data_IF_175917321361
#
_entry.id   IF_175917321361
#
_cell.length_a   1.000
_cell.length_b   1.000
_cell.length_c   1.000
_cell.angle_alpha   90.00
_cell.angle_beta   90.00
_cell.angle_gamma   90.00
#
_symmetry.space_group_name_H-M   'P 1'
#
loop_
_entity.id
_entity.type
_entity.pdbx_description
1 polymer ?
#
# COMPACT_ATOMS: atom_id res chain seq x y z
N UNK A 1 12.35 -5.90 -12.89
CA UNK A 1 10.78 -4.96 -13.06
C UNK A 1 10.05 -6.75 -13.38
N UNK A 2 9.12 -7.57 -12.36
CA UNK A 2 7.90 -8.51 -12.20
C UNK A 2 7.00 -7.22 -13.67
N UNK A 3 6.26 -7.43 -14.60
CA UNK A 3 5.30 -7.29 -14.77
C UNK A 3 4.24 -8.53 -14.72
N UNK A 4 3.32 -7.93 -14.34
CA UNK A 4 2.22 -8.80 -13.78
C UNK A 4 0.75 -8.43 -14.40
N UNK A 5 1.24 -7.46 -15.45
CA UNK A 5 -0.03 -7.57 -16.34
C UNK A 5 -0.24 -8.61 -17.16
N UNK A 6 1.15 -9.64 -17.85
CA UNK A 6 0.73 -10.16 -18.93
C UNK A 6 1.96 -11.34 -18.48
N UNK A 7 0.92 -12.30 -18.62
CA UNK A 7 1.52 -13.91 -18.34
C UNK A 7 2.93 -14.07 -19.66
N UNK A 8 4.32 -14.17 -18.60
CA UNK A 8 5.17 -14.22 -19.32
C UNK A 8 5.12 -16.32 -19.82
N UNK A 9 6.10 -15.99 -21.10
CA UNK A 9 6.00 -17.40 -21.82
C UNK A 9 6.47 -17.93 -21.27
N UNK A 10 5.58 -19.33 -21.09
CA UNK A 10 6.60 -20.21 -20.21
C UNK A 10 6.33 -20.40 -18.51
N UNK A 11 5.44 -19.45 -18.30
CA UNK A 11 4.89 -19.35 -16.63
C UNK A 11 3.47 -20.27 -16.60
N UNK A 12 3.70 -20.86 -15.70
CA UNK A 12 2.10 -22.56 -15.09
C UNK A 12 2.05 -22.41 -14.31
N UNK A 13 2.61 -21.18 -13.09
CA UNK A 13 2.42 -21.48 -11.95
C UNK A 13 0.86 -21.08 -11.43
N UNK A 14 0.32 -22.29 -11.10
CA UNK A 14 -1.10 -21.99 -10.76
C UNK A 14 -1.24 -20.94 -9.10
N UNK A 15 -0.61 -20.36 -9.03
CA UNK A 15 -0.26 -19.72 -7.66
C UNK A 15 -0.30 -18.41 -8.15
N UNK A 16 0.19 -17.51 -9.19
CA UNK A 16 0.31 -16.50 -9.57
C UNK A 16 -1.54 -16.42 -10.74
N UNK A 17 -1.40 -14.50 -10.37
CA UNK A 17 -2.73 -14.16 -11.65
C UNK A 17 -1.79 -12.95 -11.93
N UNK A 18 -2.29 -12.94 -13.28
CA UNK A 18 -1.60 -11.98 -14.03
C UNK A 18 -3.34 -11.39 -14.84
N UNK A 19 -2.84 -9.75 -14.87
CA UNK A 19 -4.02 -9.01 -15.10
C UNK A 19 -3.86 -7.63 -14.51
N UNK A 20 -5.26 -6.88 -14.82
CA UNK A 20 -5.05 -5.45 -14.24
C UNK A 20 -5.03 -5.31 -12.94
N UNK A 21 -6.03 -5.97 -12.37
CA UNK A 21 -6.33 -6.49 -11.01
C UNK A 21 -4.90 -7.12 -10.27
N UNK A 22 -3.61 -7.67 -10.51
CA UNK A 22 -2.78 -8.60 -10.32
C UNK A 22 -1.71 -7.07 -9.84
N UNK A 23 -0.65 -7.44 -8.96
CA UNK A 23 0.07 -6.75 -8.01
C UNK A 23 1.22 -7.73 -7.95
N UNK A 24 2.52 -7.15 -7.73
CA UNK A 24 3.48 -7.96 -7.12
C UNK A 24 3.79 -8.06 -6.07
N UNK A 25 3.99 -9.30 -5.21
CA UNK A 25 4.23 -9.73 -3.88
C UNK A 25 5.61 -10.29 -3.45
N UNK A 26 6.06 -10.34 -2.27
CA UNK A 26 7.40 -10.39 -2.35
C UNK A 26 6.58 -11.77 -1.18
N UNK A 27 7.20 -13.23 -1.27
CA UNK A 27 6.78 -14.06 -0.82
C UNK A 27 7.96 -15.01 -0.57
N UNK A 28 7.94 -15.01 0.88
CA UNK A 28 9.22 -15.99 1.66
C UNK A 28 8.87 -17.50 1.58
N UNK A 29 9.95 -18.37 2.04
CA UNK A 29 9.48 -19.48 2.11
C UNK A 29 11.03 -19.89 3.09
N UNK A 30 10.86 -21.37 3.37
CA UNK A 30 12.06 -21.93 3.94
C UNK A 30 12.43 -22.83 2.92
N UNK A 31 13.67 -22.93 2.38
CA UNK A 31 14.48 -23.96 2.27
C UNK A 31 15.66 -24.29 2.16
N UNK A 32 16.36 -25.78 2.13
CA UNK A 32 17.38 -26.30 2.62
C UNK A 32 18.66 -25.66 2.68
N UNK A 33 18.76 -24.19 1.89
CA UNK A 33 19.62 -23.54 1.79
C UNK A 33 19.71 -22.59 2.87
N UNK A 34 18.35 -21.78 3.43
CA UNK A 34 17.84 -20.90 4.74
C UNK A 34 16.65 -20.51 3.91
N UNK A 35 16.28 -19.47 4.28
CA UNK A 35 15.50 -18.14 3.80
C UNK A 35 15.23 -17.53 1.92
N UNK A 36 14.59 -18.02 1.45
CA UNK A 36 14.41 -17.91 0.07
C UNK A 36 13.33 -16.44 -0.15
N UNK A 37 13.70 -15.65 -0.60
CA UNK A 37 12.40 -14.60 -1.49
C UNK A 37 12.07 -14.82 -2.73
N UNK A 38 10.79 -14.87 -3.16
CA UNK A 38 10.63 -14.69 -4.59
C UNK A 38 9.19 -13.66 -4.49
N UNK A 39 9.11 -13.14 -5.59
CA UNK A 39 8.15 -12.32 -6.09
C UNK A 39 7.05 -12.24 -6.87
N UNK A 40 6.22 -12.61 -6.47
CA UNK A 40 4.85 -13.36 -7.55
C UNK A 40 3.63 -12.45 -7.89
N UNK A 41 3.21 -12.45 -8.72
CA UNK A 41 2.31 -11.80 -9.18
C UNK A 41 0.73 -12.49 -9.20
N UNK A 42 -0.03 -11.28 -7.95
CA UNK A 42 -1.08 -11.57 -6.94
C UNK A 42 -2.39 -11.09 -7.17
N UNK A 43 -3.89 -11.59 -7.21
CA UNK A 43 -4.81 -10.70 -7.56
C UNK A 43 -4.85 -9.88 -6.60
N UNK A 44 -5.48 -8.76 -6.49
CA UNK A 44 -5.53 -7.96 -5.60
C UNK A 44 -6.65 -7.03 -5.55
N UNK A 45 -7.81 -6.63 -4.70
CA UNK A 45 -8.59 -5.72 -4.58
C UNK A 45 -8.64 -5.13 -3.41
N UNK A 46 -8.88 -3.80 -3.49
CA UNK A 46 -8.81 -2.45 -2.27
C UNK A 46 -9.98 -2.35 -1.97
N UNK A 47 -10.44 -2.55 -0.72
CA UNK A 47 -11.66 -2.42 -0.04
C UNK A 47 -11.26 -1.04 0.54
N UNK A 48 -12.35 -0.30 -0.10
CA UNK A 48 -12.36 1.43 0.72
C UNK A 48 -12.89 1.42 1.48
N UNK A 49 -13.86 0.75 1.82
CA UNK A 49 -14.65 0.69 3.40
C UNK A 49 -13.93 0.66 4.41
N UNK A 50 -13.74 -1.01 4.55
CA UNK A 50 -12.87 -1.58 5.73
C UNK A 50 -11.18 -1.26 5.58
N UNK A 51 -10.46 -0.29 4.29
CA UNK A 51 -9.35 0.23 4.36
C UNK A 51 -8.50 -1.03 4.41
N UNK A 52 -8.27 -1.67 3.66
CA UNK A 52 -7.38 -3.03 3.82
C UNK A 52 -7.72 -3.70 2.27
N UNK A 53 -6.38 -4.18 2.38
CA UNK A 53 -5.78 -4.94 0.69
C UNK A 53 -6.49 -6.58 1.19
N UNK A 54 -7.46 -6.88 0.22
CA UNK A 54 -7.58 -8.44 -0.14
C UNK A 54 -6.65 -8.76 -1.15
N UNK A 55 -6.17 -9.98 -0.99
CA UNK A 55 -4.93 -10.44 -1.80
C UNK A 55 -5.35 -12.05 -1.95
N UNK A 56 -5.84 -12.93 -3.15
CA UNK A 56 -5.68 -13.78 -3.57
C UNK A 56 -4.86 -14.34 -3.66
N UNK A 57 -4.06 -15.84 -2.93
CA UNK A 57 -3.17 -17.00 -3.33
C UNK A 57 -4.24 -17.87 -2.81
N UNK A 58 -3.18 -19.03 -3.64
CA UNK A 58 -3.69 -20.57 -3.65
C UNK A 58 -4.86 -20.74 -3.07
N UNK A 59 -5.75 -20.37 -3.52
CA UNK A 59 -7.15 -20.12 -3.69
C UNK A 59 -8.05 -19.66 -1.98
N UNK A 60 -6.89 -19.29 -1.80
CA UNK A 60 -7.32 -18.52 -0.18
C UNK A 60 -7.54 -16.73 -0.35
N UNK A 61 -8.09 -15.87 0.89
CA UNK A 61 -8.50 -14.76 0.27
C UNK A 61 -7.81 -14.27 2.02
N UNK A 62 -6.47 -13.45 1.47
CA UNK A 62 -5.59 -13.11 2.66
C UNK A 62 -5.73 -11.33 2.74
N UNK A 63 -6.11 -10.88 4.15
CA UNK A 63 -6.48 -9.66 4.13
C UNK A 63 -5.28 -8.73 5.06
N UNK A 64 -4.86 -8.09 4.09
CA UNK A 64 -3.35 -6.86 4.86
C UNK A 64 -4.53 -5.64 5.32
N UNK A 65 -4.15 -5.70 6.51
CA UNK A 65 -4.87 -4.52 7.14
C UNK A 65 -3.69 -3.52 7.44
N UNK A 66 -2.68 -3.52 7.31
CA UNK A 66 -1.22 -2.65 7.70
C UNK A 66 0.15 -2.79 6.88
N UNK A 67 1.28 -2.38 6.36
CA UNK A 67 1.85 -1.84 5.52
C UNK A 67 2.77 -2.98 6.16
N UNK A 68 3.57 -4.43 5.50
CA UNK A 68 4.43 -5.42 5.73
C UNK A 68 3.52 -6.18 6.57
N UNK A 69 2.51 -6.47 6.78
CA UNK A 69 2.08 -7.19 7.73
C UNK A 69 2.44 -8.89 7.16
N UNK A 70 2.87 -9.24 8.19
CA UNK A 70 3.38 -11.30 7.75
C UNK A 70 1.99 -12.09 7.51
N UNK A 71 1.65 -13.00 6.75
CA UNK A 71 1.32 -13.86 6.76
C UNK A 71 1.18 -14.99 6.30
N UNK A 72 0.85 -16.28 6.74
CA UNK A 72 1.71 -17.61 7.04
C UNK A 72 0.49 -18.13 6.06
N UNK A 73 0.69 -18.58 4.97
CA UNK A 73 -0.09 -19.35 3.80
C UNK A 73 0.41 -20.56 3.61
N UNK A 74 -0.11 -21.57 4.21
CA UNK A 74 0.56 -23.32 3.86
C UNK A 74 2.06 -23.04 4.53
N UNK A 75 3.52 -23.55 3.62
CA UNK A 75 4.44 -23.70 3.48
C UNK A 75 5.10 -21.82 3.37
N UNK A 76 4.21 -20.88 3.09
CA UNK A 76 5.24 -19.73 2.75
C UNK A 76 4.73 -18.45 3.68
N UNK A 77 5.60 -17.47 3.49
CA UNK A 77 4.85 -15.80 4.28
C UNK A 77 4.80 -15.34 3.12
N UNK A 78 3.99 -14.76 3.18
CA UNK A 78 3.46 -13.63 2.14
C UNK A 78 3.65 -12.34 3.35
N UNK A 79 4.37 -11.39 2.69
CA UNK A 79 4.75 -10.15 3.32
C UNK A 79 3.63 -8.80 2.41
N UNK A 80 2.63 -8.38 3.32
CA UNK A 80 2.04 -7.48 2.54
C UNK A 80 2.76 -5.94 1.96
N UNK A 81 2.03 -5.62 1.00
CA UNK A 81 2.84 -4.27 0.25
C UNK A 81 2.61 -3.31 1.41
N UNK A 82 3.69 -1.55 0.90
CA UNK A 82 2.86 -0.56 0.77
C UNK A 82 1.72 -0.49 0.76
N UNK A 83 0.34 0.35 1.47
CA UNK A 83 -0.50 0.33 0.90
C UNK A 83 -0.55 1.50 -0.15
N UNK A 84 0.57 2.47 -0.26
CA UNK A 84 0.70 3.84 -1.23
C UNK A 84 1.15 3.12 -2.20
N UNK A 85 1.75 1.90 -2.82
CA UNK A 85 1.97 1.36 -4.17
C UNK A 85 1.12 0.79 -4.29
N UNK A 86 -0.08 0.16 -4.28
CA UNK A 86 -1.28 -0.64 -4.21
C UNK A 86 -2.36 -0.09 -4.57
N UNK A 87 -2.79 0.24 -3.48
CA UNK A 87 -4.14 1.04 -3.25
C UNK A 87 -4.07 2.58 -2.52
N UNK A 88 -3.10 3.48 -3.54
CA UNK A 88 -2.82 4.94 -3.67
C UNK A 88 -4.37 5.46 -2.69
N UNK A 89 -5.74 5.15 -3.06
CA UNK A 89 -6.43 5.62 -2.62
C UNK A 89 -7.48 5.37 -1.37
N UNK A 90 -6.29 4.48 -0.08
CA UNK A 90 -6.46 4.25 1.00
C UNK A 90 -5.83 4.74 1.43
N UNK A 91 -4.94 5.56 1.84
CA UNK A 91 -4.09 6.28 2.48
C UNK A 91 -3.82 7.58 2.21
N UNK A 92 -3.43 8.79 2.59
CA UNK A 92 -3.07 10.19 2.47
C UNK A 92 -2.08 10.70 1.01
N UNK A 93 -2.26 11.23 0.35
CA UNK A 93 -0.86 10.78 -0.95
C UNK A 93 -0.05 11.63 -0.42
N UNK A 94 1.28 11.13 -0.65
CA UNK A 94 2.44 11.64 0.06
C UNK A 94 2.39 11.57 1.40
N UNK A 95 1.34 11.06 2.25
CA UNK A 95 1.18 11.25 3.89
C UNK A 95 1.11 12.82 3.99
N UNK A 96 0.35 13.37 3.16
CA UNK A 96 0.11 14.88 3.78
C UNK A 96 1.72 15.41 3.91
N UNK A 97 2.54 15.01 3.22
CA UNK A 97 4.06 15.90 3.16
C UNK A 97 4.73 16.20 4.37
N UNK A 98 4.25 15.71 5.49
CA UNK A 98 4.23 16.22 6.54
C UNK A 98 3.84 17.53 7.21
N UNK A 99 2.96 18.03 6.40
CA UNK A 99 2.50 19.40 6.25
C UNK A 99 1.03 19.92 6.59
N UNK A 100 0.60 18.58 6.81
CA UNK A 100 -0.97 18.54 7.10
C UNK A 100 -1.51 17.37 8.05
N UNK A 101 -2.76 17.05 8.33
CA UNK A 101 -3.10 15.99 8.85
C UNK A 101 -3.75 15.04 8.24
N UNK A 102 -3.30 13.91 7.85
CA UNK A 102 -4.70 13.09 7.52
C UNK A 102 -6.06 12.52 7.84
N UNK A 103 -6.82 13.12 6.92
CA UNK A 103 -8.65 12.95 7.72
C UNK A 103 -9.01 11.94 6.81
N UNK A 104 -8.80 10.41 7.56
CA UNK A 104 -9.14 9.20 7.67
C UNK A 104 -10.99 9.35 7.28
N UNK A 105 -11.86 9.75 8.35
CA UNK A 105 -12.98 10.12 7.98
C UNK A 105 -13.62 10.62 7.30
N UNK A 106 -13.13 11.25 5.37
CA UNK A 106 -13.53 11.80 4.77
C UNK A 106 -14.43 10.93 3.97
N UNK A 107 -15.05 11.09 3.29
CA UNK A 107 -16.41 10.15 2.44
C UNK A 107 -15.88 9.76 1.26
N UNK A 108 -15.21 10.63 0.62
CA UNK A 108 -14.17 10.38 -0.37
C UNK A 108 -12.92 9.50 -0.24
N UNK A 109 -12.59 9.00 1.20
CA UNK A 109 -11.39 8.41 1.69
C UNK A 109 -10.94 9.16 2.00
N UNK A 110 -9.08 8.60 2.19
CA UNK A 110 -8.34 9.59 2.84
C UNK A 110 -7.94 10.89 2.15
N UNK A 111 -7.84 12.28 2.94
CA UNK A 111 -7.89 13.38 2.49
C UNK A 111 -6.51 14.26 3.34
N UNK A 112 -5.84 14.92 2.85
CA UNK A 112 -4.91 15.81 3.55
C UNK A 112 -5.49 17.16 4.12
N UNK A 113 -5.95 17.66 5.19
CA UNK A 113 -6.18 18.71 5.81
C UNK A 113 -5.00 19.58 6.30
N UNK A 114 -4.21 20.18 5.34
CA UNK A 114 -2.97 21.02 5.05
C UNK A 114 -3.20 22.35 6.21
N UNK A 115 -2.07 22.27 6.56
CA UNK A 115 -1.37 23.44 7.68
C UNK A 115 -1.62 24.86 7.00
N UNK A 116 -0.95 24.97 5.89
CA UNK A 116 -1.18 26.07 4.48
C UNK A 116 -2.51 25.80 4.19
N UNK A 117 -3.78 26.77 4.70
CA UNK A 117 -5.07 27.00 4.19
C UNK A 117 -5.20 27.26 2.90
N UNK A 118 -3.71 27.91 2.28
CA UNK A 118 -3.46 28.29 0.73
C UNK A 118 -3.34 27.15 0.05
N UNK A 119 -2.56 25.99 0.43
CA UNK A 119 -2.10 24.73 0.03
C UNK A 119 -3.52 24.31 -0.29
N UNK A 120 -4.54 24.11 -1.80
CA UNK A 120 -5.18 23.12 -1.81
C UNK A 120 -4.87 22.01 -2.66
N UNK A 121 -3.54 21.31 -2.77
CA UNK A 121 -3.25 20.34 -3.00
C UNK A 121 -3.32 19.07 -2.34
N UNK A 122 -3.46 18.24 -3.40
CA UNK A 122 -3.88 16.74 -2.90
C UNK A 122 -2.93 15.96 -1.17
N UNK A 123 -1.83 16.33 -1.29
CA UNK A 123 -1.10 16.32 -0.09
C UNK A 123 -0.39 17.24 0.37
N UNK A 124 -0.51 18.26 0.26
CA UNK A 124 -0.22 19.43 0.59
C UNK A 124 1.32 19.61 0.21
N UNK A 125 1.51 19.53 -1.12
CA UNK A 125 2.89 19.99 -1.93
C UNK A 125 3.31 20.75 -1.94
N UNK A 126 2.13 22.32 -2.21
CA UNK A 126 2.57 23.47 -2.47
C UNK A 126 2.74 24.05 -1.52
N UNK A 127 2.63 23.46 -0.19
CA UNK A 127 3.24 24.54 0.89
C UNK A 127 5.07 24.64 1.27
N UNK A 128 5.15 25.90 0.93
CA UNK A 128 6.69 26.11 1.39
C UNK A 128 6.98 25.51 2.58
N UNK A 129 8.23 25.48 3.36
CA UNK A 129 8.23 25.19 4.67
C UNK A 129 8.56 26.54 5.16
N UNK A 130 7.29 26.96 5.81
CA UNK A 130 7.53 28.27 6.54
C UNK A 130 6.00 27.89 7.31
N UNK A 131 5.65 27.98 8.35
CA UNK A 131 5.35 28.52 9.44
C UNK A 131 4.67 27.40 10.52
N UNK A 132 5.59 27.53 11.29
CA UNK A 132 5.33 26.66 12.74
C UNK A 132 5.00 28.51 13.56
N UNK A 133 3.94 28.98 13.32
CA UNK A 133 3.51 29.73 14.11
C UNK A 133 3.12 29.14 15.82
N UNK A 134 4.42 28.96 16.30
CA UNK A 134 4.24 28.97 17.43
C UNK A 134 3.52 30.33 18.56
N UNK A 135 2.60 30.28 19.04
CA UNK A 135 2.05 31.18 19.06
C UNK A 135 3.32 31.99 20.30
N UNK A 136 3.60 33.38 20.19
CA UNK A 136 4.55 33.85 20.96
C UNK A 136 3.62 34.31 22.10
N UNK A 137 3.50 33.46 23.08
CA UNK A 137 3.10 34.09 24.52
C UNK A 137 4.14 35.45 24.78
N UNK A 138 3.26 35.97 26.12
CA UNK A 138 3.72 37.48 25.85
C UNK A 138 4.98 37.51 27.04
N UNK A 139 6.00 38.17 27.17
CA UNK A 139 7.19 38.53 27.85
C UNK A 139 7.09 38.42 29.00
#
# INVERSE_FOLDING_TARGET
YVDCMNVPSGSYTHLEHFGPDSRCYDINYDSFSGKVSSSYCLKTECNADQKVIEVHIAGTKITCEFDFQLHSVGDVQLECPRFAVVCPELVCPGNCSGRGVCNWNSIHGPRCECFDITDSSPGCFGSTSSAIQAPLGPQ
#
